data_IF_309287281763
#
_entry.id   IF_309287281763
#
_cell.length_a   1.000
_cell.length_b   1.000
_cell.length_c   1.000
_cell.angle_alpha   90.00
_cell.angle_beta   90.00
_cell.angle_gamma   90.00
#
_symmetry.space_group_name_H-M   'P 1'
#
loop_
_entity.id
_entity.type
_entity.pdbx_description
1 polymer ?
#
# COMPACT_ATOMS: atom_id res chain seq x y z
N UNK A 1 53.45 2.87 -7.51
CA UNK A 1 52.75 1.04 -8.15
C UNK A 1 51.60 1.92 -9.31
N UNK A 2 51.90 2.03 -10.67
CA UNK A 2 51.07 2.22 -11.25
C UNK A 2 50.00 1.03 -12.03
N UNK A 3 48.65 1.14 -11.40
CA UNK A 3 47.69 0.24 -11.95
C UNK A 3 47.72 -0.55 -13.78
N UNK A 4 47.73 -1.28 -14.00
CA UNK A 4 47.82 -2.17 -14.98
C UNK A 4 46.58 -1.24 -15.56
N UNK A 5 46.52 -1.05 -17.35
CA UNK A 5 45.67 -0.58 -17.84
C UNK A 5 44.32 -1.53 -17.82
N UNK A 6 44.75 -3.09 -17.24
CA UNK A 6 43.92 -4.03 -17.14
C UNK A 6 42.94 -3.81 -16.09
N UNK A 7 43.81 -3.59 -14.85
CA UNK A 7 43.10 -3.45 -13.46
C UNK A 7 41.93 -2.15 -13.93
N UNK A 8 42.49 -1.14 -15.05
CA UNK A 8 41.71 0.25 -14.87
C UNK A 8 40.42 0.16 -15.49
N UNK A 9 40.68 -0.94 -16.65
CA UNK A 9 39.10 -1.33 -17.41
C UNK A 9 38.25 -1.75 -16.69
N UNK A 10 39.22 -3.15 -15.24
CA UNK A 10 38.04 -3.96 -14.89
C UNK A 10 37.44 -3.06 -13.86
N UNK A 11 37.85 -1.80 -13.59
CA UNK A 11 37.28 -1.08 -11.94
C UNK A 11 35.76 -0.42 -12.91
N UNK A 12 36.19 -0.05 -14.21
CA UNK A 12 35.48 0.90 -15.01
C UNK A 12 34.32 -0.27 -15.13
N UNK A 13 34.44 -1.44 -15.16
CA UNK A 13 33.08 -2.38 -16.01
C UNK A 13 32.93 -2.36 -14.47
N UNK A 14 33.31 -2.91 -13.46
CA UNK A 14 32.55 -2.84 -11.95
C UNK A 14 31.89 -1.89 -11.48
N UNK A 15 32.36 -0.58 -11.72
CA UNK A 15 31.31 0.91 -11.48
C UNK A 15 30.33 0.58 -12.32
N UNK A 16 30.22 0.42 -13.58
CA UNK A 16 29.52 0.80 -14.50
C UNK A 16 28.08 -0.36 -14.20
N UNK A 17 28.56 -2.09 -14.08
CA UNK A 17 27.78 -2.79 -13.62
C UNK A 17 26.81 -2.40 -12.23
N UNK A 18 27.72 -2.41 -11.09
CA UNK A 18 26.98 -1.73 -9.85
C UNK A 18 26.10 -0.59 -9.86
N UNK A 19 26.66 0.17 -10.78
CA UNK A 19 25.61 1.53 -11.16
C UNK A 19 24.37 0.75 -11.93
N UNK A 20 24.96 -0.10 -12.69
CA UNK A 20 23.32 -0.38 -13.64
C UNK A 20 22.36 -1.23 -13.09
N UNK A 21 22.77 -2.12 -11.71
CA UNK A 21 22.33 -2.91 -10.53
C UNK A 21 21.06 -1.69 -10.36
N UNK A 22 21.70 -0.65 -9.93
CA UNK A 22 21.39 0.47 -8.95
C UNK A 22 20.25 0.74 -9.02
N UNK A 23 20.42 1.07 -10.46
CA UNK A 23 19.43 1.84 -11.49
C UNK A 23 18.22 1.23 -11.23
N UNK A 24 18.56 -0.30 -11.67
CA UNK A 24 17.71 -1.55 -12.17
C UNK A 24 16.86 -1.28 -10.65
N UNK A 25 17.15 -1.38 -9.17
CA UNK A 25 17.10 -1.59 -8.42
C UNK A 25 15.95 -0.61 -7.67
N UNK A 26 16.10 0.69 -8.00
CA UNK A 26 15.59 2.21 -7.39
C UNK A 26 14.49 1.74 -9.21
N UNK A 27 14.46 1.71 -9.95
CA UNK A 27 12.96 1.51 -11.04
C UNK A 27 12.04 0.97 -10.30
N UNK A 28 12.95 -0.39 -10.48
CA UNK A 28 11.30 -1.37 -9.84
C UNK A 28 10.87 -1.23 -8.35
N UNK A 29 11.73 -1.05 -7.11
CA UNK A 29 10.95 -0.76 -6.26
C UNK A 29 10.08 0.74 -6.73
N UNK A 30 10.69 1.51 -6.97
CA UNK A 30 9.73 2.95 -7.45
C UNK A 30 8.82 2.10 -8.34
N UNK A 31 8.59 1.89 -9.17
CA UNK A 31 7.54 1.08 -9.75
C UNK A 31 6.46 0.80 -9.05
N UNK A 32 6.69 -0.28 -8.06
CA UNK A 32 6.22 -0.92 -7.15
C UNK A 32 5.10 -0.05 -6.30
N UNK A 33 6.05 0.98 -5.46
CA UNK A 33 5.30 2.02 -4.68
C UNK A 33 4.27 2.93 -5.32
N UNK A 34 4.66 3.05 -6.64
CA UNK A 34 3.64 4.09 -7.53
C UNK A 34 2.04 3.33 -7.87
N UNK A 35 2.70 1.55 -8.23
CA UNK A 35 1.62 0.82 -8.41
C UNK A 35 0.24 0.60 -7.11
N UNK A 36 1.17 0.68 -6.01
CA UNK A 36 0.61 0.60 -4.24
C UNK A 36 -0.31 1.58 -4.05
N UNK A 37 0.66 3.08 -4.15
CA UNK A 37 -0.26 4.17 -4.13
C UNK A 37 -1.32 4.49 -4.52
N UNK A 38 -1.03 4.49 -6.25
CA UNK A 38 -2.16 4.06 -6.97
C UNK A 38 -3.23 3.12 -6.94
N UNK A 39 -2.83 2.06 -6.68
CA UNK A 39 -4.06 1.13 -6.66
C UNK A 39 -5.04 1.35 -4.95
N UNK A 40 -4.18 1.19 -4.19
CA UNK A 40 -4.97 1.84 -2.79
C UNK A 40 -5.85 3.21 -2.45
N UNK A 41 -5.04 3.96 -3.43
CA UNK A 41 -5.49 5.02 -3.15
C UNK A 41 -6.62 5.56 -3.76
N UNK A 42 -7.16 4.92 -5.28
CA UNK A 42 -8.18 4.63 -5.93
C UNK A 42 -9.35 3.86 -5.02
N UNK A 43 -8.98 2.91 -4.46
CA UNK A 43 -10.10 1.65 -3.70
C UNK A 43 -10.28 3.30 -2.60
N UNK A 44 -9.61 3.78 -2.02
CA UNK A 44 -9.97 4.62 -0.78
C UNK A 44 -10.80 5.56 -1.01
N UNK A 45 -10.31 6.17 -2.29
CA UNK A 45 -11.35 7.32 -2.75
C UNK A 45 -12.80 6.68 -3.15
N UNK A 46 -12.97 5.62 -3.93
CA UNK A 46 -14.44 4.80 -4.28
C UNK A 46 -15.05 4.68 -2.81
N UNK A 47 -14.15 3.94 -1.68
CA UNK A 47 -15.46 3.58 -0.52
C UNK A 47 -15.30 4.77 0.39
N UNK A 48 -14.79 6.51 0.30
CA UNK A 48 -14.75 7.18 0.77
C UNK A 48 -16.23 7.93 0.35
N UNK A 49 -16.41 7.96 -1.11
CA UNK A 49 -17.35 8.60 -1.72
C UNK A 49 -18.70 7.19 -1.77
N UNK A 50 -18.70 6.24 -1.64
CA UNK A 50 -19.52 5.53 -1.00
C UNK A 50 -20.32 5.59 -0.17
N UNK A 51 -19.17 5.47 1.27
CA UNK A 51 -19.78 5.89 2.39
C UNK A 51 -19.96 7.19 2.43
N UNK A 52 -19.45 8.02 2.02
CA UNK A 52 -20.26 9.98 1.94
C UNK A 52 -21.57 9.96 1.33
N UNK A 53 -22.09 9.00 0.21
CA UNK A 53 -23.35 9.23 -0.39
C UNK A 53 -24.58 8.73 0.01
N UNK A 54 -23.79 7.33 0.87
CA UNK A 54 -25.08 6.48 1.12
C UNK A 54 -25.14 5.81 2.89
N UNK A 55 -23.83 6.35 3.51
CA UNK A 55 -23.87 5.15 4.66
C UNK A 55 -23.53 6.65 5.86
N UNK A 56 -23.43 7.85 5.46
CA UNK A 56 -23.45 8.83 6.43
C UNK A 56 -24.61 9.43 7.35
N UNK A 57 -25.15 10.06 8.30
CA UNK A 57 -26.08 9.68 8.80
C UNK A 57 -25.91 11.41 9.46
N UNK A 58 -26.85 12.03 9.71
CA UNK A 58 -26.94 13.07 10.76
C UNK A 58 -25.71 14.13 10.63
N UNK A 59 -25.23 14.58 9.45
CA UNK A 59 -23.82 15.38 8.81
C UNK A 59 -22.59 14.96 9.86
N UNK A 60 -23.08 13.85 10.48
CA UNK A 60 -21.12 12.97 10.64
C UNK A 60 -20.14 12.95 9.26
N UNK A 61 -19.05 12.77 9.93
CA UNK A 61 -18.07 12.94 8.82
C UNK A 61 -17.63 11.68 8.22
N UNK A 62 -16.52 11.24 7.37
CA UNK A 62 -17.06 10.37 6.41
C UNK A 62 -16.42 9.43 7.26
N UNK A 63 -15.11 9.83 8.18
CA UNK A 63 -14.33 9.07 9.16
C UNK A 63 -15.06 8.41 10.33
N UNK A 64 -16.01 9.76 10.86
CA UNK A 64 -16.96 8.86 12.02
C UNK A 64 -17.97 7.74 11.55
N UNK A 65 -18.30 8.35 10.14
CA UNK A 65 -19.38 7.20 9.41
C UNK A 65 -18.82 5.79 9.31
N UNK A 66 -17.25 5.60 9.24
CA UNK A 66 -16.71 4.73 8.95
C UNK A 66 -16.22 3.80 10.39
N UNK A 67 -16.24 4.91 11.38
CA UNK A 67 -15.85 4.38 12.84
C UNK A 67 -17.10 3.26 13.32
N UNK A 68 -18.14 3.92 13.10
CA UNK A 68 -19.51 3.94 13.49
C UNK A 68 -19.89 2.35 12.77
N UNK A 69 -19.92 2.50 11.51
CA UNK A 69 -19.98 1.54 10.62
C UNK A 69 -19.32 -0.06 11.03
N UNK A 70 -17.74 0.29 11.51
CA UNK A 70 -17.23 -0.85 11.97
C UNK A 70 -17.66 -1.22 13.41
N UNK A 71 -17.78 -0.70 14.43
CA UNK A 71 -18.88 -0.91 15.49
C UNK A 71 -20.18 -1.72 15.21
N UNK A 72 -21.02 -1.29 14.52
CA UNK A 72 -22.46 -1.48 14.08
C UNK A 72 -21.77 -3.66 13.77
N UNK A 73 -20.41 -3.41 13.09
CA UNK A 73 -19.86 -4.57 12.22
C UNK A 73 -19.82 -5.60 13.10
N UNK A 74 -19.24 -5.62 14.31
CA UNK A 74 -18.13 -6.09 15.46
C UNK A 74 -19.32 -6.45 16.53
N UNK A 75 -20.68 -5.57 16.68
CA UNK A 75 -22.00 -5.89 17.39
C UNK A 75 -22.67 -7.11 16.66
N UNK A 76 -22.83 -6.90 15.50
CA UNK A 76 -23.19 -7.87 14.53
C UNK A 76 -22.98 -9.35 14.89
N UNK A 77 -21.46 -9.39 14.33
CA UNK A 77 -20.84 -10.33 14.50
C UNK A 77 -20.83 -11.05 15.73
N UNK A 78 -20.61 -10.12 17.10
CA UNK A 78 -20.94 -10.82 18.36
C UNK A 78 -22.61 -11.30 18.71
N UNK A 79 -23.45 -10.60 17.97
CA UNK A 79 -24.37 -11.46 18.06
C UNK A 79 -24.69 -12.53 17.21
N UNK A 80 -23.99 -12.95 15.56
CA UNK A 80 -24.35 -14.20 15.52
C UNK A 80 -23.34 -15.07 15.97
N UNK A 81 -22.53 -14.99 16.75
CA UNK A 81 -21.23 -15.69 17.68
C UNK A 81 -21.96 -16.10 18.48
N UNK A 82 -22.79 -15.46 19.24
CA UNK A 82 -23.87 -15.87 20.38
C UNK A 82 -24.79 -16.79 20.08
N UNK A 83 -25.29 -16.26 19.02
CA UNK A 83 -26.88 -17.13 18.38
C UNK A 83 -25.99 -18.64 17.64
N UNK A 84 -25.02 -18.99 17.29
CA UNK A 84 -24.46 -20.12 16.81
C UNK A 84 -24.21 -20.82 18.03
N UNK A 85 -23.63 -20.33 19.13
CA UNK A 85 -23.50 -21.11 20.36
C UNK A 85 -24.47 -21.64 21.18
N UNK A 86 -25.41 -21.06 20.61
CA UNK A 86 -27.16 -21.54 21.25
C UNK A 86 -27.79 -22.94 20.68
N UNK A 87 -27.24 -22.77 19.33
CA UNK A 87 -27.34 -24.10 18.25
C UNK A 87 -26.90 -25.36 18.83
#
# INVERSE_FOLDING_TARGET
MAKSRLVKANEKIAEKVVGGYKKIEEGVVGGYKKIEEGAVGGVNKISDSFVDQFLTKDGESIEEAKARLAEEQKERQMKAMKKKERV
#
